data_IF_901597249444
#
_entry.id   IF_901597249444
#
_cell.length_a   1.000
_cell.length_b   1.000
_cell.length_c   1.000
_cell.angle_alpha   90.00
_cell.angle_beta   90.00
_cell.angle_gamma   90.00
#
_symmetry.space_group_name_H-M   'P 1'
#
loop_
_entity.id
_entity.type
_entity.pdbx_description
1 polymer ?
#
# COMPACT_ATOMS: atom_id res chain seq x y z
N UNK A 1 -32.40 -51.78 2.88
CA UNK A 1 -33.10 -50.64 4.22
C UNK A 1 -32.39 -50.02 5.07
N UNK A 2 -31.50 -48.86 4.55
CA UNK A 2 -31.08 -48.52 5.52
C UNK A 2 -31.35 -46.35 5.48
N UNK A 3 -31.20 -45.99 6.56
CA UNK A 3 -31.12 -44.51 6.16
C UNK A 3 -30.30 -43.95 6.97
N UNK A 4 -29.32 -43.32 5.77
CA UNK A 4 -28.44 -43.19 6.40
C UNK A 4 -27.89 -41.42 5.52
N UNK A 5 -28.82 -40.83 4.71
CA UNK A 5 -28.75 -39.77 3.73
C UNK A 5 -29.11 -38.51 4.99
N UNK A 6 -29.73 -38.74 6.09
CA UNK A 6 -30.47 -37.30 6.59
C UNK A 6 -29.28 -36.39 7.60
N UNK A 7 -28.07 -37.30 7.97
CA UNK A 7 -27.03 -36.52 8.87
C UNK A 7 -26.22 -35.48 8.30
N UNK A 8 -26.23 -35.60 6.63
CA UNK A 8 -24.95 -34.63 5.87
C UNK A 8 -26.34 -33.69 5.72
N UNK A 9 -27.08 -33.49 5.34
CA UNK A 9 -27.85 -32.07 4.94
C UNK A 9 -27.64 -31.53 6.05
N UNK A 10 -27.89 -31.65 7.37
CA UNK A 10 -27.87 -31.09 8.60
C UNK A 10 -26.90 -30.14 8.97
N UNK A 11 -25.64 -30.76 8.56
CA UNK A 11 -24.00 -30.49 9.21
C UNK A 11 -23.27 -29.54 7.61
N UNK A 12 -24.37 -29.59 6.92
CA UNK A 12 -23.96 -28.33 5.62
C UNK A 12 -24.47 -26.96 6.00
N UNK A 13 -25.85 -27.25 6.85
CA UNK A 13 -26.61 -26.03 6.62
C UNK A 13 -25.99 -25.27 7.58
N UNK A 14 -25.45 -25.50 8.90
CA UNK A 14 -24.86 -25.44 10.05
C UNK A 14 -23.74 -24.34 9.85
N UNK A 15 -23.05 -25.06 8.65
CA UNK A 15 -21.76 -24.20 8.38
C UNK A 15 -21.81 -23.42 7.45
N UNK A 16 -22.83 -23.12 6.74
CA UNK A 16 -23.40 -21.77 5.58
C UNK A 16 -23.57 -20.67 6.54
N UNK A 17 -24.80 -20.48 7.46
CA UNK A 17 -25.24 -19.93 8.70
C UNK A 17 -24.10 -19.16 9.43
N UNK A 18 -23.22 -20.22 9.85
CA UNK A 18 -22.13 -19.34 10.48
C UNK A 18 -21.06 -18.44 9.87
N UNK A 19 -20.82 -19.08 8.53
CA UNK A 19 -19.92 -18.40 7.48
C UNK A 19 -20.85 -16.75 7.70
N UNK A 20 -21.91 -16.81 7.10
CA UNK A 20 -22.68 -15.54 7.05
C UNK A 20 -22.55 -14.31 7.64
N UNK A 21 -22.64 -15.09 9.20
CA UNK A 21 -22.77 -14.09 10.68
C UNK A 21 -21.58 -13.36 10.32
N UNK A 22 -20.32 -14.42 10.55
CA UNK A 22 -18.71 -13.70 10.87
C UNK A 22 -18.53 -12.35 10.14
N UNK A 23 -18.84 -12.60 8.69
CA UNK A 23 -18.98 -12.04 7.74
C UNK A 23 -19.30 -10.00 7.90
N UNK A 24 -20.60 -10.26 8.46
CA UNK A 24 -21.17 -9.11 8.79
C UNK A 24 -20.48 -8.08 10.23
N UNK A 25 -20.10 -8.72 10.72
CA UNK A 25 -19.44 -8.17 11.96
C UNK A 25 -17.85 -7.60 11.41
N UNK A 26 -17.28 -7.73 10.79
CA UNK A 26 -16.03 -7.07 9.99
C UNK A 26 -16.44 -6.03 9.12
N UNK A 27 -17.35 -6.51 8.48
CA UNK A 27 -17.53 -4.61 7.41
C UNK A 27 -18.18 -3.70 8.24
N UNK A 28 -18.78 -3.60 9.61
CA UNK A 28 -19.63 -2.74 10.52
C UNK A 28 -18.86 -1.85 10.86
N UNK A 29 -17.82 -1.84 11.00
CA UNK A 29 -17.24 -1.22 12.18
C UNK A 29 -15.77 -0.08 10.73
N UNK A 30 -16.11 -1.07 9.32
CA UNK A 30 -14.55 -0.30 8.75
C UNK A 30 -15.91 0.81 8.05
N UNK A 31 -17.37 0.10 7.72
CA UNK A 31 -18.14 1.53 7.20
C UNK A 31 -18.50 2.49 8.11
N UNK A 32 -18.98 2.09 9.32
CA UNK A 32 -18.99 3.26 10.36
C UNK A 32 -17.27 4.17 10.38
N UNK A 33 -16.46 4.05 10.57
CA UNK A 33 -15.32 4.58 10.09
C UNK A 33 -15.38 5.26 9.11
N UNK A 34 -15.49 4.79 7.79
CA UNK A 34 -15.63 5.52 6.39
C UNK A 34 -16.38 6.44 6.80
N UNK A 35 -17.70 6.28 7.15
CA UNK A 35 -18.84 7.17 7.54
C UNK A 35 -18.54 8.23 8.41
N UNK A 36 -17.80 8.12 9.51
CA UNK A 36 -17.07 9.42 10.40
C UNK A 36 -16.29 10.05 9.81
N UNK A 37 -15.39 9.32 8.82
CA UNK A 37 -14.46 10.10 8.28
C UNK A 37 -15.18 10.98 7.23
N UNK A 38 -15.43 10.82 6.63
CA UNK A 38 -16.62 11.50 5.49
C UNK A 38 -17.25 12.70 5.87
N UNK A 39 -18.54 12.28 6.83
CA UNK A 39 -18.74 13.78 7.66
C UNK A 39 -17.89 14.46 7.85
N UNK A 40 -16.85 14.22 8.70
CA UNK A 40 -15.67 15.05 9.58
C UNK A 40 -14.81 16.04 8.59
N UNK A 41 -14.66 15.36 7.44
CA UNK A 41 -13.33 15.93 6.45
C UNK A 41 -15.01 16.91 5.48
N UNK A 42 -16.53 16.36 5.55
CA UNK A 42 -17.61 17.44 5.05
C UNK A 42 -17.48 18.71 5.65
N UNK A 43 -17.23 18.30 7.07
CA UNK A 43 -17.33 19.39 8.03
C UNK A 43 -16.02 20.43 8.03
N UNK A 44 -15.09 19.80 7.51
CA UNK A 44 -13.63 20.78 7.19
C UNK A 44 -13.89 21.42 5.86
N UNK A 45 -14.64 20.69 4.92
CA UNK A 45 -15.02 21.98 3.73
C UNK A 45 -15.64 23.11 3.61
N UNK A 46 -17.14 22.71 5.18
CA UNK A 46 -17.63 23.93 5.04
C UNK A 46 -16.78 25.00 6.22
N UNK A 47 -16.32 24.10 7.27
CA UNK A 47 -15.44 25.13 7.95
C UNK A 47 -13.86 26.34 7.24
N UNK A 48 -13.68 25.60 5.74
CA UNK A 48 -12.64 26.01 5.00
C UNK A 48 -12.59 27.32 4.37
N UNK A 49 -11.80 28.71 4.90
CA UNK A 49 -11.80 29.66 4.13
C UNK A 49 -11.50 29.80 2.67
N UNK A 50 -11.11 28.79 1.81
CA UNK A 50 -11.16 28.46 0.28
C UNK A 50 -11.66 27.13 0.37
N UNK A 51 -13.44 27.36 0.18
CA UNK A 51 -14.04 26.04 -0.33
C UNK A 51 -13.64 25.67 -1.43
N UNK A 52 -13.16 26.50 -2.49
CA UNK A 52 -12.76 25.43 -4.17
C UNK A 52 -11.15 24.49 -3.35
N UNK A 53 -10.26 24.84 -3.19
CA UNK A 53 -9.23 23.99 -2.66
C UNK A 53 -9.82 22.88 -1.71
N UNK A 54 -10.76 23.37 -0.59
CA UNK A 54 -11.36 22.21 0.45
C UNK A 54 -11.86 21.25 -0.23
N UNK A 55 -12.74 21.80 -1.34
CA UNK A 55 -13.71 20.75 -2.34
C UNK A 55 -12.74 19.49 -3.66
N UNK A 56 -11.73 20.47 -3.96
CA UNK A 56 -10.94 19.37 -4.77
C UNK A 56 -10.04 18.53 -4.03
N UNK A 57 -9.74 18.49 -2.28
CA UNK A 57 -9.29 17.87 -1.50
C UNK A 57 -10.08 17.04 -1.04
N UNK A 58 -11.60 17.45 -1.08
CA UNK A 58 -12.42 16.27 -0.40
C UNK A 58 -12.95 15.65 -1.70
N UNK A 59 -12.85 15.61 -3.03
CA UNK A 59 -12.92 15.10 -4.04
C UNK A 59 -12.00 13.48 -4.15
N UNK A 60 -10.79 14.07 -3.69
CA UNK A 60 -9.71 12.94 -3.43
C UNK A 60 -10.21 11.77 -2.65
N UNK A 61 -10.59 12.42 -1.55
CA UNK A 61 -11.44 11.12 -0.82
C UNK A 61 -11.82 11.04 -1.26
N UNK A 62 -13.04 11.21 -1.66
CA UNK A 62 -14.23 10.36 -2.12
C UNK A 62 -13.75 9.52 -3.27
N UNK A 63 -12.84 9.27 -3.97
CA UNK A 63 -12.13 8.90 -5.30
C UNK A 63 -11.37 7.69 -4.51
N UNK A 64 -10.78 7.80 -3.53
CA UNK A 64 -10.05 7.14 -2.19
C UNK A 64 -11.27 6.08 -2.10
N UNK A 65 -12.66 6.54 -1.51
CA UNK A 65 -13.37 5.30 -0.89
C UNK A 65 -14.02 4.58 -1.79
N UNK A 66 -14.53 5.36 -3.05
CA UNK A 66 -14.73 4.57 -3.98
C UNK A 66 -13.86 4.02 -5.43
N UNK A 67 -12.59 4.03 -4.60
CA UNK A 67 -11.76 3.24 -4.93
C UNK A 67 -11.96 1.79 -3.87
N UNK A 68 -11.78 2.27 -2.76
CA UNK A 68 -11.99 0.90 -1.69
C UNK A 68 -12.93 0.15 -1.89
N UNK A 69 -14.09 0.80 -2.16
CA UNK A 69 -15.29 0.26 -2.42
C UNK A 69 -15.34 -0.72 -3.40
N UNK A 70 -14.88 -0.27 -5.07
CA UNK A 70 -14.44 -1.16 -5.69
C UNK A 70 -13.36 -2.22 -5.67
N UNK A 71 -12.35 -2.20 -5.33
CA UNK A 71 -11.23 -3.19 -4.85
C UNK A 71 -12.50 -4.59 -3.70
N UNK A 72 -13.27 -3.61 -2.94
CA UNK A 72 -13.90 -4.66 -2.13
C UNK A 72 -15.12 -5.69 -2.41
N UNK A 73 -15.81 -4.86 -3.68
CA UNK A 73 -16.86 -5.57 -4.45
C UNK A 73 -15.48 -6.25 -5.62
N UNK A 74 -14.82 -5.79 -5.83
CA UNK A 74 -14.16 -7.01 -6.73
C UNK A 74 -13.58 -8.30 -6.06
N UNK A 75 -13.11 -8.08 -5.34
CA UNK A 75 -12.71 -9.02 -3.84
C UNK A 75 -13.78 -10.26 -3.94
N UNK A 76 -15.19 -9.69 -3.39
CA UNK A 76 -15.80 -10.59 -3.32
C UNK A 76 -16.35 -11.48 -4.11
N UNK A 77 -15.99 -11.21 -5.52
CA UNK A 77 -15.77 -12.21 -6.71
C UNK A 77 -14.46 -13.08 -7.06
N UNK A 78 -13.81 -12.75 -6.78
CA UNK A 78 -12.43 -13.50 -6.66
C UNK A 78 -11.25 -12.47 -5.92
N UNK A 79 -10.95 -13.01 -4.30
CA UNK A 79 -9.86 -12.40 -3.77
C UNK A 79 -8.62 -12.38 -4.30
N UNK A 80 -7.96 -13.52 -5.12
CA UNK A 80 -7.15 -13.61 -5.72
C UNK A 80 -6.70 -12.96 -6.65
N UNK A 81 -7.38 -12.84 -7.66
CA UNK A 81 -7.16 -12.35 -9.03
C UNK A 81 -7.31 -10.73 -8.63
N UNK A 82 -8.21 -10.06 -7.92
CA UNK A 82 -8.50 -8.67 -7.48
C UNK A 82 -7.21 -7.87 -6.77
N UNK A 83 -6.57 -8.78 -5.85
CA UNK A 83 -5.75 -8.36 -5.18
C UNK A 83 -4.11 -8.54 -6.11
N UNK A 84 -4.40 -9.44 -7.46
CA UNK A 84 -2.92 -9.55 -8.40
C UNK A 84 -3.31 -8.34 -9.00
N UNK A 85 -4.44 -7.97 -9.86
CA UNK A 85 -4.69 -7.22 -10.26
C UNK A 85 -4.30 -6.11 -9.66
N UNK A 86 -5.31 -5.59 -8.78
CA UNK A 86 -4.36 -4.48 -7.76
C UNK A 86 -2.80 -3.90 -7.66
N UNK A 87 -2.23 -5.29 -7.69
CA UNK A 87 -0.73 -4.93 -7.27
C UNK A 87 -0.43 -4.36 -9.01
N UNK A 88 -0.97 -5.07 -9.76
CA UNK A 88 -0.14 -4.57 -11.26
C UNK A 88 -0.41 -2.99 -11.36
N UNK A 89 -1.33 -2.73 -11.12
CA UNK A 89 -2.40 -1.45 -11.04
C UNK A 89 -1.49 -0.67 -10.29
N UNK A 90 -0.45 -1.28 -8.93
CA UNK A 90 -0.19 -0.42 -7.91
C UNK A 90 1.32 0.12 -8.23
N UNK A 91 1.93 -0.81 -9.25
CA UNK A 91 3.43 -1.41 -10.62
C UNK A 91 3.36 0.11 -11.54
N UNK A 92 1.82 0.03 -11.93
CA UNK A 92 1.95 1.35 -13.14
C UNK A 92 1.81 2.58 -12.39
N UNK A 93 1.46 2.62 -11.64
CA UNK A 93 1.33 3.79 -10.93
C UNK A 93 2.56 4.55 -9.98
N UNK A 94 3.72 3.36 -9.61
CA UNK A 94 4.39 3.59 -8.87
C UNK A 94 6.28 4.31 -9.73
N UNK A 95 5.59 3.01 -10.94
CA UNK A 95 6.79 3.51 -12.47
C UNK A 95 6.31 4.66 -12.60
N UNK A 96 5.07 5.40 -13.31
CA UNK A 96 4.59 6.71 -12.87
C UNK A 96 5.10 7.57 -12.39
N UNK A 97 4.98 7.52 -10.94
CA UNK A 97 5.72 8.58 -9.96
C UNK A 97 6.98 8.13 -10.10
N UNK A 98 7.60 7.66 -10.71
CA UNK A 98 9.15 7.29 -10.56
C UNK A 98 10.05 7.92 -11.60
N UNK A 99 9.42 7.87 -12.76
CA UNK A 99 9.59 8.29 -13.91
C UNK A 99 9.14 9.49 -13.96
N UNK A 100 8.16 10.42 -13.42
CA UNK A 100 7.88 11.94 -13.23
C UNK A 100 8.82 12.48 -12.31
N UNK A 101 9.13 11.91 -11.07
CA UNK A 101 10.07 12.23 -9.89
C UNK A 101 11.65 12.60 -10.68
N UNK A 102 11.93 11.65 -11.35
CA UNK A 102 13.28 11.51 -11.94
C UNK A 102 13.29 12.39 -13.04
N UNK A 103 12.12 12.80 -13.87
CA UNK A 103 12.12 14.06 -14.70
C UNK A 103 12.00 15.38 -14.36
N UNK A 104 11.52 15.73 -13.01
CA UNK A 104 11.20 17.00 -12.18
C UNK A 104 12.30 17.20 -11.31
N UNK A 105 13.26 16.36 -11.06
CA UNK A 105 13.81 16.68 -9.95
C UNK A 105 15.68 18.00 -9.83
N UNK A 106 15.54 18.64 -9.54
CA UNK A 106 16.33 19.58 -9.69
C UNK A 106 17.88 18.47 -9.20
N UNK A 107 18.51 18.12 -10.11
CA UNK A 107 19.97 17.56 -9.54
C UNK A 107 20.81 18.20 -9.33
N UNK A 108 20.78 19.26 -9.89
CA UNK A 108 21.91 20.35 -9.05
C UNK A 108 21.86 21.01 -8.24
N UNK A 109 20.83 21.28 -7.49
CA UNK A 109 20.47 21.74 -6.44
C UNK A 109 20.27 20.87 -5.09
N UNK A 110 19.70 19.90 -5.37
CA UNK A 110 19.22 19.07 -4.59
C UNK A 110 20.92 18.12 -4.30
N UNK A 111 20.99 17.78 -2.66
CA UNK A 111 22.11 17.50 -1.68
C UNK A 111 22.19 16.12 -1.94
N UNK A 112 22.65 15.39 -3.21
CA UNK A 112 22.66 14.34 -3.58
C UNK A 112 24.18 13.86 -3.58
N UNK A 113 24.81 15.28 -3.09
CA UNK A 113 26.13 15.00 -3.13
C UNK A 113 27.04 13.71 -2.25
N UNK A 114 25.86 13.41 -1.80
CA UNK A 114 26.40 11.48 -0.97
C UNK A 114 26.97 10.64 -1.77
N UNK A 115 26.27 10.56 -3.50
CA UNK A 115 26.56 9.54 -4.64
C UNK A 115 26.76 9.80 -5.75
N UNK A 116 27.71 10.29 -5.96
CA UNK A 116 28.14 11.11 -7.00
C UNK A 116 28.19 10.62 -8.29
N UNK A 117 27.92 9.23 -8.47
CA UNK A 117 27.33 8.22 -9.68
C UNK A 117 25.75 8.95 -9.95
N UNK A 118 24.88 8.78 -9.01
CA UNK A 118 23.75 9.27 -8.83
C UNK A 118 23.62 10.05 -9.42
N UNK A 119 24.58 11.33 -8.68
CA UNK A 119 24.34 12.62 -9.22
C UNK A 119 24.54 12.86 -10.62
N UNK A 120 25.48 12.16 -11.63
CA UNK A 120 25.51 12.26 -12.45
C UNK A 120 25.04 11.42 -13.77
N UNK A 121 24.15 10.62 -12.93
CA UNK A 121 22.66 10.12 -13.82
C UNK A 121 22.00 11.20 -13.71
N UNK A 122 21.55 11.69 -12.17
CA UNK A 122 20.28 12.41 -12.53
C UNK A 122 20.65 13.97 -14.07
N UNK A 123 22.10 14.31 -13.48
CA UNK A 123 22.31 15.52 -14.87
C UNK A 123 22.53 14.98 -15.77
N UNK A 124 22.39 13.71 -16.32
CA UNK A 124 22.27 13.16 -17.69
C UNK A 124 20.83 13.45 -17.85
N UNK A 125 20.04 12.92 -16.99
CA UNK A 125 18.44 12.75 -17.15
C UNK A 125 18.10 13.91 -17.65
N UNK A 126 18.12 15.21 -16.99
CA UNK A 126 18.00 16.41 -17.31
C UNK A 126 18.41 17.43 -18.39
N UNK A 127 19.60 16.96 -18.87
CA UNK A 127 19.94 16.87 -20.08
C UNK A 127 18.96 16.98 -21.00
N UNK A 128 17.74 16.21 -20.76
CA UNK A 128 16.83 15.71 -22.19
C UNK A 128 15.67 16.47 -21.69
N UNK A 129 15.58 16.93 -20.63
CA UNK A 129 14.18 17.34 -19.83
C UNK A 129 14.22 19.05 -19.43
N UNK A 130 14.82 20.07 -19.82
CA UNK A 130 14.91 21.34 -19.18
C UNK A 130 13.64 21.92 -19.07
N UNK A 131 12.71 21.35 -20.24
CA UNK A 131 11.71 22.21 -20.03
C UNK A 131 10.43 21.45 -18.62
N UNK A 132 10.54 20.42 -18.61
CA UNK A 132 9.88 19.62 -17.45
C UNK A 132 9.98 19.88 -15.78
N UNK A 133 11.04 20.64 -15.96
CA UNK A 133 11.46 21.25 -14.29
C UNK A 133 10.61 21.91 -14.06
N UNK A 134 10.09 22.70 -14.98
CA UNK A 134 9.00 23.70 -14.37
C UNK A 134 7.22 23.02 -13.75
N UNK A 135 7.41 22.08 -14.13
CA UNK A 135 6.37 20.85 -13.10
C UNK A 135 7.16 20.81 -11.97
N UNK A 136 5.31 21.24 -10.92
CA UNK A 136 5.36 20.96 -9.75
C UNK A 136 6.64 19.72 -9.49
N UNK A 137 7.73 20.17 -8.75
CA UNK A 137 8.84 19.24 -8.04
C UNK A 137 8.07 18.80 -7.08
N UNK A 138 7.95 17.16 -7.00
CA UNK A 138 7.51 16.70 -6.06
C UNK A 138 8.77 16.24 -5.23
N UNK A 139 8.19 16.39 -3.47
CA UNK A 139 9.15 16.53 -2.09
C UNK A 139 10.14 15.25 -2.21
N UNK A 140 10.85 14.38 -1.91
CA UNK A 140 11.75 13.60 -2.35
C UNK A 140 11.46 12.74 -0.92
N UNK A 141 10.97 12.99 -0.02
CA UNK A 141 9.77 12.53 1.27
C UNK A 141 8.64 11.61 1.13
N UNK A 142 7.56 12.73 0.01
CA UNK A 142 6.25 12.57 -0.95
C UNK A 142 6.55 11.16 -1.52
N UNK A 143 7.50 11.34 -2.68
CA UNK A 143 7.80 10.35 -3.81
C UNK A 143 8.07 9.23 -2.75
N UNK A 144 9.45 9.00 -1.56
CA UNK A 144 9.95 7.90 -1.53
C UNK A 144 8.60 7.48 -0.72
N UNK A 145 7.59 8.44 0.17
CA UNK A 145 6.36 7.95 1.14
C UNK A 145 5.96 6.56 0.75
N UNK A 146 5.28 7.59 -0.73
CA UNK A 146 4.56 6.76 -2.06
C UNK A 146 4.75 5.31 -2.28
N UNK A 147 6.28 5.72 -2.70
CA UNK A 147 7.28 4.24 -3.53
C UNK A 147 7.03 3.55 -2.60
N UNK A 148 7.36 3.29 -1.49
CA UNK A 148 7.42 2.33 0.07
C UNK A 148 6.03 1.23 0.10
N UNK A 149 4.67 2.67 0.24
CA UNK A 149 3.58 1.96 0.21
C UNK A 149 3.36 0.87 -1.47
N UNK A 150 3.42 1.63 -2.10
CA UNK A 150 3.30 0.33 -3.35
C UNK A 150 3.70 0.18 -3.60
N UNK A 151 5.44 -0.55 -3.51
CA UNK A 151 6.09 -1.32 -3.71
C UNK A 151 6.17 -2.72 -3.16
N UNK A 152 5.43 -3.11 -1.90
CA UNK A 152 5.04 -4.35 -1.72
C UNK A 152 3.60 -4.73 -2.55
N UNK A 153 2.78 -3.93 -2.51
CA UNK A 153 1.59 -4.36 -3.50
C UNK A 153 2.19 -4.59 -4.87
N UNK A 154 2.81 -3.77 -5.49
CA UNK A 154 3.78 -4.47 -6.93
C UNK A 154 4.28 -5.29 -6.63
N UNK A 155 5.23 -5.86 -5.73
CA UNK A 155 5.52 -7.36 -5.39
C UNK A 155 5.05 -8.49 -5.44
N UNK A 156 3.57 -8.16 -4.58
CA UNK A 156 2.45 -9.24 -4.28
C UNK A 156 2.05 -9.43 -6.05
N UNK A 157 1.94 -8.42 -7.06
CA UNK A 157 1.20 -8.36 -7.91
C UNK A 157 2.08 -9.44 -9.16
N UNK A 158 3.70 -9.40 -8.95
CA UNK A 158 4.38 -9.95 -9.36
C UNK A 158 4.16 -11.44 -9.34
N UNK A 159 4.40 -11.98 -7.94
CA UNK A 159 4.22 -13.04 -7.55
C UNK A 159 3.04 -13.76 -7.99
N UNK A 160 1.99 -13.07 -7.72
CA UNK A 160 0.64 -13.34 -8.29
C UNK A 160 0.88 -14.06 -9.71
N UNK A 161 1.17 -12.90 -10.90
CA UNK A 161 1.57 -13.32 -12.02
C UNK A 161 2.08 -14.56 -12.39
N UNK A 162 3.58 -14.73 -11.46
CA UNK A 162 3.90 -15.92 -11.51
C UNK A 162 3.41 -17.00 -11.12
N UNK A 163 3.17 -17.30 -10.20
CA UNK A 163 1.92 -18.44 -9.67
C UNK A 163 0.98 -18.90 -10.59
N UNK A 164 0.27 -17.74 -10.85
CA UNK A 164 -0.39 -17.83 -12.02
C UNK A 164 -0.07 -18.21 -13.70
N UNK A 165 0.99 -18.68 -13.56
CA UNK A 165 1.64 -19.06 -15.10
C UNK A 165 1.82 -18.13 -16.05
N UNK A 166 1.67 -16.51 -16.04
CA UNK A 166 1.85 -15.07 -17.13
C UNK A 166 2.86 -14.64 -16.59
N UNK A 167 3.90 -15.42 -17.27
CA UNK A 167 5.69 -15.46 -17.23
C UNK A 167 5.86 -14.12 -17.97
N UNK A 168 5.00 -13.59 -19.10
CA UNK A 168 5.41 -12.06 -19.85
C UNK A 168 5.10 -11.22 -18.36
N UNK A 169 3.82 -11.37 -18.00
CA UNK A 169 3.46 -10.45 -17.28
C UNK A 169 4.25 -10.00 -16.22
N UNK A 170 4.65 -11.03 -15.45
CA UNK A 170 5.53 -11.17 -14.22
C UNK A 170 6.76 -10.82 -15.08
N UNK A 171 7.20 -11.07 -15.48
CA UNK A 171 8.81 -10.07 -15.94
C UNK A 171 8.68 -9.05 -16.36
N UNK A 172 7.60 -8.37 -17.39
CA UNK A 172 7.06 -7.03 -17.41
C UNK A 172 7.21 -6.32 -16.02
N UNK A 173 6.26 -7.09 -15.07
CA UNK A 173 5.91 -6.67 -13.53
C UNK A 173 7.50 -6.52 -12.84
N UNK A 174 8.21 -7.51 -13.14
CA UNK A 174 9.68 -7.47 -12.44
C UNK A 174 10.54 -6.43 -12.76
N UNK A 175 10.40 -6.44 -14.49
CA UNK A 175 11.02 -4.64 -14.67
C UNK A 175 10.45 -3.60 -14.08
N UNK A 176 8.97 -3.30 -13.94
CA UNK A 176 8.56 -2.34 -13.36
C UNK A 176 8.92 -2.40 -11.89
N UNK A 177 9.32 -3.37 -11.16
CA UNK A 177 9.70 -3.26 -9.31
C UNK A 177 11.36 -2.62 -9.35
N UNK A 178 12.62 -3.35 -10.30
CA UNK A 178 13.08 -2.45 -10.70
C UNK A 178 13.08 -1.13 -11.10
N UNK A 179 12.81 -0.14 -11.94
CA UNK A 179 12.51 0.73 -11.65
C UNK A 179 11.57 2.00 -10.50
N UNK A 180 11.03 0.58 -9.75
CA UNK A 180 10.27 1.33 -8.89
C UNK A 180 11.74 1.34 -7.43
N UNK A 181 12.20 0.18 -7.30
CA UNK A 181 13.14 -0.08 -6.87
C UNK A 181 14.20 1.29 -6.82
N UNK A 182 14.86 1.78 -7.97
CA UNK A 182 15.62 2.77 -8.25
C UNK A 182 14.87 4.06 -7.91
N UNK A 183 13.95 4.24 -7.98
CA UNK A 183 13.34 5.44 -7.93
C UNK A 183 13.48 5.73 -6.56
N UNK A 184 13.11 4.40 -5.87
CA UNK A 184 13.31 4.25 -4.13
C UNK A 184 14.78 4.95 -3.48
N UNK A 185 15.66 4.09 -4.15
CA UNK A 185 16.85 4.77 -4.04
C UNK A 185 17.24 6.18 -4.15
N UNK A 186 16.72 6.52 -5.11
CA UNK A 186 16.92 7.59 -5.49
C UNK A 186 16.00 8.94 -5.26
N UNK A 187 15.36 8.81 -4.28
CA UNK A 187 14.65 9.61 -3.32
C UNK A 187 15.34 9.69 -1.49
N UNK A 188 16.32 8.90 -1.45
CA UNK A 188 17.22 8.68 -0.21
C UNK A 188 16.50 9.36 0.65
N UNK A 189 14.86 9.12 0.68
CA UNK A 189 13.96 9.24 1.77
C UNK A 189 14.62 8.57 3.17
N UNK A 190 15.30 9.07 4.33
CA UNK A 190 15.25 7.92 5.46
C UNK A 190 13.84 7.62 6.05
N UNK A 191 13.13 8.18 6.19
CA UNK A 191 11.65 8.11 6.45
C UNK A 191 10.95 6.97 5.90
N UNK A 192 11.28 6.92 4.69
CA UNK A 192 10.37 5.89 3.27
C UNK A 192 11.14 4.84 3.58
N UNK A 193 12.97 4.48 3.86
CA UNK A 193 13.85 3.47 4.55
C UNK A 193 13.20 2.81 5.80
N UNK A 194 12.89 3.62 6.67
CA UNK A 194 12.32 3.25 7.96
C UNK A 194 11.59 2.78 8.03
N UNK A 195 10.37 3.82 7.12
CA UNK A 195 9.20 3.28 7.28
C UNK A 195 8.86 1.98 6.59
N UNK A 196 9.56 1.44 5.59
CA UNK A 196 9.61 0.02 4.71
C UNK A 196 10.45 -1.10 5.98
N UNK A 197 11.26 -0.78 6.78
CA UNK A 197 12.02 -1.72 7.84
C UNK A 197 10.97 -1.97 8.26
N UNK A 198 10.32 -1.00 9.08
CA UNK A 198 9.60 -1.24 10.14
C UNK A 198 7.70 -1.93 9.24
N UNK A 199 7.65 -1.13 8.56
CA UNK A 199 6.46 -2.35 7.76
C UNK A 199 6.74 -3.88 7.42
N UNK A 200 7.87 -3.91 6.97
CA UNK A 200 8.43 -5.18 7.17
C UNK A 200 8.52 -5.83 7.93
N UNK A 201 8.90 -5.71 9.43
CA UNK A 201 9.17 -6.05 10.62
C UNK A 201 7.77 -6.62 11.29
N UNK A 202 6.83 -5.68 11.01
CA UNK A 202 5.31 -5.26 11.44
C UNK A 202 4.73 -6.75 10.92
N UNK A 203 4.89 -6.63 9.55
CA UNK A 203 4.02 -7.45 8.82
C UNK A 203 4.56 -9.11 8.63
N UNK A 204 5.58 -9.27 9.36
CA UNK A 204 6.06 -10.53 9.72
C UNK A 204 5.89 -10.55 10.58
N UNK A 205 5.40 -10.09 11.55
CA UNK A 205 5.42 -10.43 13.27
C UNK A 205 4.01 -10.34 13.04
N UNK A 206 3.18 -9.84 12.41
CA UNK A 206 1.37 -10.47 12.45
C UNK A 206 1.23 -11.71 11.60
N UNK A 207 2.34 -11.92 10.10
CA UNK A 207 2.05 -13.51 9.31
C UNK A 207 2.63 -14.52 10.80
N UNK A 208 3.95 -13.87 11.35
CA UNK A 208 4.13 -15.17 12.55
C UNK A 208 2.82 -15.41 13.39
N UNK A 209 2.45 -14.10 14.13
CA UNK A 209 2.00 -14.24 15.24
C UNK A 209 0.37 -14.94 14.63
N UNK A 210 -0.27 -14.69 13.90
CA UNK A 210 -1.57 -15.28 13.38
C UNK A 210 -1.63 -16.60 12.49
N UNK A 211 0.13 -17.02 12.20
CA UNK A 211 0.25 -18.11 11.42
C UNK A 211 -0.36 -19.51 12.11
N UNK A 212 -1.06 -20.29 11.80
CA UNK A 212 -1.16 -21.87 12.65
C UNK A 212 0.06 -22.63 13.18
N UNK A 213 1.05 -22.04 13.13
CA UNK A 213 2.09 -23.00 13.60
C UNK A 213 3.08 -22.35 14.75
N UNK A 214 2.64 -21.20 15.24
CA UNK A 214 3.34 -20.79 16.61
C UNK A 214 3.07 -21.08 17.52
N UNK A 215 4.30 -21.47 18.32
CA UNK A 215 3.99 -21.59 19.79
C UNK A 215 3.66 -20.69 20.80
N UNK A 216 2.60 -20.77 21.46
CA UNK A 216 2.11 -19.50 22.51
C UNK A 216 2.84 -18.94 23.47
N UNK A 217 4.04 -19.92 23.56
CA UNK A 217 5.13 -19.09 24.88
C UNK A 217 5.80 -17.85 24.43
N UNK A 218 5.74 -17.60 22.96
CA UNK A 218 6.92 -16.78 22.32
C UNK A 218 5.88 -15.64 22.04
N UNK A 219 4.63 -15.79 21.75
CA UNK A 219 3.77 -14.52 21.42
C UNK A 219 3.79 -13.26 22.09
N UNK A 220 4.24 -13.30 23.74
CA UNK A 220 3.66 -12.31 24.29
C UNK A 220 5.35 -11.05 24.22
N UNK A 221 6.82 -12.23 24.13
CA UNK A 221 7.64 -11.49 23.65
C UNK A 221 7.52 -10.66 22.77
N UNK A 222 6.96 -10.95 21.40
CA UNK A 222 6.82 -10.26 19.89
C UNK A 222 5.65 -8.98 20.38
N UNK A 223 4.82 -9.29 20.90
CA UNK A 223 3.66 -8.46 21.09
C UNK A 223 3.96 -6.84 22.57
N UNK A 224 5.25 -7.35 23.31
CA UNK A 224 6.31 -6.83 23.79
C UNK A 224 6.84 -5.79 23.21
N UNK A 225 7.88 -6.09 22.66
CA UNK A 225 8.95 -6.21 21.49
C UNK A 225 8.16 -5.18 20.45
N UNK A 226 7.07 -5.34 20.01
CA UNK A 226 6.27 -4.25 18.94
C UNK A 226 5.59 -2.90 20.46
N UNK A 227 5.39 -3.17 21.22
CA UNK A 227 5.15 -2.45 22.28
C UNK A 227 6.03 -1.28 22.13
N UNK A 228 7.28 -1.53 22.85
CA UNK A 228 8.58 -0.72 23.00
C UNK A 228 8.78 -0.08 21.82
N UNK A 229 8.74 -0.82 20.52
CA UNK A 229 9.11 -0.12 19.71
C UNK A 229 8.13 0.99 18.85
N UNK A 230 6.82 0.90 19.37
CA UNK A 230 5.89 2.12 19.04
C UNK A 230 6.27 2.98 20.21
N UNK A 231 6.81 3.07 21.61
CA UNK A 231 6.36 3.55 22.62
C UNK A 231 7.64 4.72 22.21
N UNK A 232 9.44 4.13 21.83
CA UNK A 232 10.20 4.54 21.47
C UNK A 232 10.12 5.74 20.63
N UNK A 233 9.28 5.16 19.33
CA UNK A 233 8.84 5.79 17.87
C UNK A 233 7.87 6.72 18.21
N UNK A 234 6.95 6.76 19.57
CA UNK A 234 6.35 8.32 20.01
C UNK A 234 7.18 9.07 20.63
N UNK A 235 8.30 8.67 21.61
CA UNK A 235 8.93 9.11 22.52
C UNK A 235 10.24 10.10 21.82
N UNK A 236 10.61 9.64 20.59
CA UNK A 236 11.66 10.17 19.81
C UNK A 236 11.22 10.75 19.35
N UNK A 237 9.97 11.43 18.78
CA UNK A 237 8.60 12.54 18.27
C UNK A 237 8.50 13.41 18.82
N UNK A 238 8.67 13.32 20.02
CA UNK A 238 7.90 14.59 21.37
C UNK A 238 9.52 15.43 21.50
#
# INVERSE_FOLDING_TARGET
MTPVVHSDILSRNINVESRVNVSNSFLTPIVMGILIFLITALVGVWAAPDRSAALNRFALFIVGVALIGGITWGAKRNVETTLGVLGLVCSFLAVGLTVHYLLTVNWAENEITRFPFLQQIGLWLNSYNQELSELQNLHKNITGGILVILFPFSLGGTIWAWSRNYKFVAIFSLGMLLVILLGLIMSISRGAWLGFGFGTIYGAYFYWRFGKGSRSGLKWVGDLIILISVLLLCYGFL
#
